data_IF_584615951809
#
_entry.id   IF_584615951809
#
_cell.length_a   1.000
_cell.length_b   1.000
_cell.length_c   1.000
_cell.angle_alpha   90.00
_cell.angle_beta   90.00
_cell.angle_gamma   90.00
#
_symmetry.space_group_name_H-M   'P 1'
#
loop_
_entity.id
_entity.type
_entity.pdbx_description
1 polymer ?
#
# COMPACT_ATOMS: atom_id res chain seq x y z
N UNK A 1 -6.92 -40.15 -2.38
CA UNK A 1 -6.80 -38.50 -1.16
C UNK A 1 -5.59 -37.99 -2.21
N UNK A 2 -5.69 -36.78 -2.04
CA UNK A 2 -4.52 -35.77 -1.57
C UNK A 2 -3.75 -35.41 -3.04
N UNK A 3 -3.89 -34.31 -3.58
CA UNK A 3 -2.74 -33.35 -4.25
C UNK A 3 -3.10 -32.27 -4.62
N UNK A 4 -3.26 -31.41 -3.43
CA UNK A 4 -3.23 -30.49 -3.39
C UNK A 4 -2.54 -29.08 -3.76
N UNK A 5 -2.93 -28.68 -4.88
CA UNK A 5 -1.83 -27.88 -5.93
C UNK A 5 -2.23 -26.70 -5.09
N UNK A 6 -1.45 -26.58 -4.17
CA UNK A 6 -1.10 -24.86 -3.23
C UNK A 6 -0.92 -24.36 -4.62
N UNK A 7 -0.89 -23.46 -5.31
CA UNK A 7 -0.97 -22.63 -6.29
C UNK A 7 0.27 -21.62 -4.90
N UNK A 8 1.23 -21.66 -4.73
CA UNK A 8 2.01 -20.75 -3.81
C UNK A 8 1.47 -19.51 -4.35
N UNK A 9 0.91 -18.64 -3.83
CA UNK A 9 1.00 -17.53 -4.22
C UNK A 9 1.88 -16.80 -3.10
N UNK A 10 2.65 -16.85 -3.87
CA UNK A 10 4.17 -16.42 -3.56
C UNK A 10 4.12 -15.23 -3.11
N UNK A 11 4.26 -14.77 -2.11
CA UNK A 11 4.28 -13.11 -1.62
C UNK A 11 5.72 -12.24 -2.28
N UNK A 12 4.64 -11.25 -3.07
CA UNK A 12 5.43 -10.32 -3.76
C UNK A 12 5.68 -9.24 -2.91
N UNK A 13 6.63 -8.30 -3.17
CA UNK A 13 7.23 -7.14 -2.21
C UNK A 13 7.04 -5.90 -3.88
N UNK A 14 6.40 -5.58 -3.37
CA UNK A 14 6.16 -4.19 -4.04
C UNK A 14 6.17 -2.55 -3.51
N UNK A 15 7.38 -2.13 -3.59
CA UNK A 15 7.82 -0.49 -3.24
C UNK A 15 6.96 0.32 -3.58
N UNK A 16 6.00 1.40 -3.09
CA UNK A 16 5.64 2.72 -3.02
C UNK A 16 5.77 3.35 -2.15
N UNK A 17 4.49 4.46 -2.03
CA UNK A 17 4.45 5.32 -1.00
C UNK A 17 2.71 5.08 -0.30
N UNK A 18 3.04 5.15 0.76
CA UNK A 18 1.48 5.04 1.53
C UNK A 18 0.81 6.43 0.70
N UNK A 19 -0.33 6.51 0.40
CA UNK A 19 -1.03 7.16 0.07
C UNK A 19 -2.67 6.65 0.52
N UNK A 20 -3.88 8.06 0.17
CA UNK A 20 -4.90 7.63 0.68
C UNK A 20 -5.87 6.95 -0.91
N UNK A 21 -6.85 6.63 -1.21
CA UNK A 21 -7.29 6.39 -2.28
C UNK A 21 -8.44 7.59 -2.99
N UNK A 22 -7.70 8.60 -2.57
CA UNK A 22 -8.90 10.25 -2.76
C UNK A 22 -7.72 10.25 -3.92
N UNK A 23 -6.01 10.69 -3.50
CA UNK A 23 -5.08 11.08 -3.95
C UNK A 23 -4.52 10.40 -4.60
N UNK A 24 -4.34 8.94 -3.99
CA UNK A 24 -3.79 8.04 -5.62
C UNK A 24 -2.43 8.32 -5.90
N UNK A 25 -2.61 8.26 -7.25
CA UNK A 25 -0.91 8.63 -7.57
C UNK A 25 -0.46 10.11 -7.95
N UNK A 26 -1.85 10.87 -7.58
CA UNK A 26 -1.80 12.11 -7.76
C UNK A 26 -0.82 13.26 -6.20
N UNK A 27 -0.97 12.31 -5.21
CA UNK A 27 -0.17 12.55 -4.19
C UNK A 27 1.32 12.99 -4.44
N UNK A 28 1.86 13.62 -4.55
CA UNK A 28 3.25 14.44 -5.04
C UNK A 28 3.80 14.91 -3.29
N UNK A 29 5.02 13.69 -3.56
CA UNK A 29 5.96 14.37 -2.69
C UNK A 29 6.51 16.23 -2.55
N UNK A 30 6.15 16.17 -1.54
CA UNK A 30 6.87 17.99 -1.46
C UNK A 30 5.60 19.24 -2.18
N UNK A 31 4.52 18.22 -2.60
CA UNK A 31 3.01 19.65 -2.17
C UNK A 31 2.75 20.22 -1.20
N UNK A 32 4.13 20.40 0.16
CA UNK A 32 3.53 20.86 1.61
C UNK A 32 3.42 19.84 2.54
N UNK A 33 2.98 19.81 3.81
CA UNK A 33 2.29 18.53 4.52
C UNK A 33 1.60 17.75 4.31
N UNK A 34 2.64 16.72 3.35
CA UNK A 34 2.04 15.36 2.94
C UNK A 34 1.28 14.60 4.08
N UNK A 35 1.69 14.27 4.85
CA UNK A 35 1.30 13.94 6.33
C UNK A 35 0.00 14.15 6.50
N UNK A 36 -0.45 15.63 6.84
CA UNK A 36 -1.74 16.45 7.64
C UNK A 36 -2.41 15.91 5.54
N UNK A 37 -2.48 15.82 4.72
CA UNK A 37 -3.22 15.85 3.37
C UNK A 37 -3.37 14.04 3.35
N UNK A 38 -2.69 13.69 3.10
CA UNK A 38 -3.02 12.17 3.58
C UNK A 38 -3.96 11.45 5.37
N UNK A 39 -3.71 12.68 6.07
CA UNK A 39 -4.47 12.30 7.37
C UNK A 39 -5.94 12.91 7.42
N UNK A 40 -6.06 13.81 6.34
CA UNK A 40 -7.12 14.19 6.19
C UNK A 40 -8.33 13.46 5.63
N UNK A 41 -7.60 13.04 4.37
CA UNK A 41 -8.27 12.44 3.71
C UNK A 41 -8.23 10.86 3.84
N UNK A 42 -7.49 10.27 4.60
CA UNK A 42 -7.95 8.98 5.28
C UNK A 42 -9.11 8.70 6.08
N UNK A 43 -9.41 9.81 6.57
CA UNK A 43 -10.96 10.34 7.56
C UNK A 43 -12.00 9.52 6.65
N UNK A 44 -12.50 9.85 5.55
CA UNK A 44 -12.80 9.64 4.52
C UNK A 44 -13.07 8.88 3.24
N UNK A 45 -11.43 7.59 3.46
CA UNK A 45 -10.86 6.73 2.61
C UNK A 45 -10.48 5.61 3.06
N UNK A 46 -9.62 5.19 2.58
CA UNK A 46 -8.58 3.95 3.09
C UNK A 46 -7.18 4.06 2.40
N UNK A 47 -6.00 3.66 3.11
CA UNK A 47 -4.69 3.88 2.72
C UNK A 47 -4.72 2.82 1.24
N UNK A 48 -3.71 3.01 0.69
CA UNK A 48 -3.59 2.46 -0.54
C UNK A 48 -1.83 2.53 -1.10
N UNK A 49 -1.08 1.76 -1.09
CA UNK A 49 -0.19 1.96 -2.14
C UNK A 49 0.45 2.32 -3.07
N UNK A 50 0.89 3.48 -3.52
CA UNK A 50 0.89 4.01 -4.88
C UNK A 50 2.21 3.82 -5.00
N UNK A 51 2.36 2.98 -6.14
CA UNK A 51 3.81 2.20 -7.11
C UNK A 51 3.90 3.06 -7.82
N UNK A 52 4.40 4.22 -7.57
CA UNK A 52 4.94 5.55 -9.02
C UNK A 52 5.18 4.87 -10.24
N UNK A 53 6.48 3.96 -9.79
CA UNK A 53 7.18 3.77 -10.84
C UNK A 53 6.93 2.52 -11.26
N UNK A 54 5.95 1.97 -11.08
CA UNK A 54 4.76 1.04 -12.54
C UNK A 54 3.36 1.57 -12.49
N UNK A 55 3.19 3.14 -11.89
CA UNK A 55 1.93 3.81 -12.10
C UNK A 55 0.88 3.07 -11.68
N UNK A 56 1.10 2.60 -10.87
CA UNK A 56 -0.31 1.49 -9.98
C UNK A 56 -0.20 1.94 -8.57
N UNK A 57 -1.58 1.74 -8.61
CA UNK A 57 -1.99 1.74 -6.86
C UNK A 57 -2.76 0.54 -6.49
N UNK A 58 -1.97 0.12 -5.47
CA UNK A 58 -2.77 -1.06 -4.87
C UNK A 58 -3.47 -0.90 -3.76
N UNK A 59 -4.87 -1.35 -3.18
CA UNK A 59 -5.40 -1.46 -1.95
C UNK A 59 -4.90 -2.45 -1.07
N UNK A 60 -4.96 -1.48 0.47
CA UNK A 60 -3.97 -2.61 1.82
C UNK A 60 -5.57 -3.58 1.73
N UNK A 61 -5.25 -4.14 2.60
CA UNK A 61 -6.06 -5.19 3.19
C UNK A 61 -6.19 -4.56 4.56
N UNK A 62 -6.89 -5.19 5.69
CA UNK A 62 -7.24 -4.86 7.33
C UNK A 62 -5.92 -4.55 7.69
N UNK A 63 -4.57 -5.22 7.56
CA UNK A 63 -3.62 -5.18 8.29
C UNK A 63 -2.92 -4.17 7.73
N UNK A 64 -2.94 -4.31 6.34
CA UNK A 64 -2.23 -2.88 5.70
C UNK A 64 -2.95 -1.50 6.67
N UNK A 65 -4.30 -1.08 6.48
CA UNK A 65 -4.82 0.02 6.83
C UNK A 65 -4.61 0.26 8.25
N UNK A 66 -3.99 -1.06 9.16
CA UNK A 66 -3.54 -0.39 10.59
C UNK A 66 -2.81 0.23 10.33
N UNK A 67 -1.73 -0.92 9.65
CA UNK A 67 0.16 -0.57 9.97
C UNK A 67 0.33 0.75 9.03
N UNK A 68 -0.47 0.87 8.27
CA UNK A 68 -0.18 1.92 7.08
C UNK A 68 -0.19 3.93 7.70
N UNK A 69 -1.04 3.14 8.82
CA UNK A 69 -0.88 4.87 9.55
C UNK A 69 0.58 5.12 9.61
N UNK A 70 1.35 4.06 10.16
CA UNK A 70 2.59 5.08 10.74
C UNK A 70 3.39 5.61 9.57
N UNK A 71 3.76 4.96 8.12
CA UNK A 71 4.19 5.00 7.13
C UNK A 71 3.69 5.88 5.93
N UNK A 72 2.69 6.84 6.49
CA UNK A 72 1.47 7.63 5.59
C UNK A 72 2.35 8.70 5.22
N UNK A 73 2.32 9.15 3.76
CA UNK A 73 3.16 10.02 2.55
C UNK A 73 4.66 8.59 2.35
N UNK A 74 5.05 8.18 3.17
CA UNK A 74 6.71 7.31 3.53
C UNK A 74 6.44 6.64 1.88
N UNK A 75 7.66 6.56 1.59
CA UNK A 75 7.84 5.36 0.70
C UNK A 75 8.27 4.05 1.74
N UNK A 76 7.69 3.15 1.47
CA UNK A 76 7.64 1.86 2.04
C UNK A 76 8.06 0.58 1.09
N UNK A 77 8.29 -0.83 1.36
CA UNK A 77 8.33 -1.75 0.76
C UNK A 77 7.10 -2.52 1.78
N UNK A 78 6.40 -2.93 0.90
CA UNK A 78 5.03 -4.26 1.49
C UNK A 78 5.22 -5.09 0.68
N UNK A 79 5.65 -6.18 1.45
CA UNK A 79 5.45 -7.65 1.55
C UNK A 79 3.88 -8.47 1.47
N UNK A 80 3.36 -8.88 0.45
CA UNK A 80 2.07 -9.33 0.90
C UNK A 80 1.61 -10.50 -0.73
N UNK A 81 0.43 -10.80 -0.38
CA UNK A 81 0.05 -11.58 -1.58
C UNK A 81 -0.92 -10.68 -2.50
N UNK A 82 -0.49 -10.15 -3.72
CA UNK A 82 -1.17 -9.40 -4.74
C UNK A 82 -2.42 -10.46 -4.88
N UNK A 83 -3.17 -10.18 -5.16
CA UNK A 83 -5.10 -10.40 -5.80
C UNK A 83 -5.77 -9.44 -6.27
N UNK A 84 -5.61 -9.56 -7.82
CA UNK A 84 -6.16 -8.20 -8.28
C UNK A 84 -5.84 -7.12 -8.14
N UNK A 85 -6.26 -5.56 -7.44
CA UNK A 85 -5.47 -4.59 -7.24
C UNK A 85 -5.27 -4.45 -5.52
N UNK A 86 -5.77 -5.30 -4.92
CA UNK A 86 -5.26 -5.70 -3.32
C UNK A 86 -4.37 -6.78 -3.14
N UNK A 87 -3.57 -5.76 -2.02
CA UNK A 87 -2.41 -6.07 -1.32
C UNK A 87 -2.98 -6.56 -0.21
N UNK A 88 -2.67 -8.52 0.02
CA UNK A 88 -2.59 -9.22 1.73
C UNK A 88 -1.44 -8.68 2.11
N UNK A 89 -1.64 -8.01 3.32
CA UNK A 89 -0.24 -7.38 3.74
C UNK A 89 0.30 -7.88 4.81
N UNK A 90 2.02 -8.74 4.34
CA UNK A 90 2.37 -9.41 5.76
C UNK A 90 3.24 -8.55 6.41
N UNK A 91 4.05 -7.98 5.39
CA UNK A 91 4.90 -6.61 6.40
C UNK A 91 4.77 -5.50 5.67
N UNK A 92 5.05 -4.23 6.53
CA UNK A 92 5.41 -3.20 5.93
C UNK A 92 7.14 -2.19 6.26
N UNK A 93 7.82 -2.17 5.40
CA UNK A 93 9.14 -1.65 5.92
C UNK A 93 9.54 -0.35 5.22
N UNK A 94 9.98 0.89 5.93
CA UNK A 94 10.56 1.96 5.44
C UNK A 94 11.18 1.31 4.28
N UNK A 95 11.50 2.35 3.29
CA UNK A 95 12.18 1.98 1.95
C UNK A 95 12.65 3.44 2.10
N UNK A 96 14.49 3.30 1.38
CA UNK A 96 15.26 4.38 1.71
C UNK A 96 14.83 5.11 0.07
#
# INVERSE_FOLDING_TARGET
>A
MSGNAQKRVQAKTVVGYISDNHCGLKHMAGMGDDKSCTLMCVKNGKFVLADRDHRSVYNLDQTGQEKAREFAGQKVKITGRVTGKTIRVTAIEAAT
#
